data_IF_341138073714
#
_entry.id   IF_341138073714
#
_cell.length_a   1.000
_cell.length_b   1.000
_cell.length_c   1.000
_cell.angle_alpha   90.00
_cell.angle_beta   90.00
_cell.angle_gamma   90.00
#
_symmetry.space_group_name_H-M   'P 1'
#
loop_
_entity.id
_entity.type
_entity.pdbx_description
1 polymer ?
#
# COMPACT_ATOMS: atom_id res chain seq x y z
N UNK A 1 -3.80 -92.99 -21.51
CA UNK A 1 -2.82 -93.53 -20.49
C UNK A 1 -3.19 -93.04 -18.94
N UNK A 2 -3.85 -93.57 -18.27
CA UNK A 2 -4.36 -93.66 -16.71
C UNK A 2 -4.39 -92.91 -16.19
N UNK A 3 -5.52 -92.40 -15.37
CA UNK A 3 -6.37 -92.14 -14.23
C UNK A 3 -5.01 -93.29 -13.28
N UNK A 4 -5.21 -92.74 -11.77
CA UNK A 4 -5.80 -92.45 -11.06
C UNK A 4 -5.38 -91.96 -9.71
N UNK A 5 -6.57 -90.51 -8.87
CA UNK A 5 -6.91 -91.79 -7.86
C UNK A 5 -7.10 -90.29 -6.95
N UNK A 6 -8.55 -89.84 -6.99
CA UNK A 6 -9.66 -89.47 -5.56
C UNK A 6 -9.88 -90.95 -4.35
N UNK A 7 -9.46 -89.90 -3.22
CA UNK A 7 -10.63 -89.62 -2.00
C UNK A 7 -10.15 -88.68 -1.28
N UNK A 8 -11.33 -87.63 -0.59
CA UNK A 8 -12.44 -88.02 0.29
C UNK A 8 -13.36 -86.75 0.47
N UNK A 9 -14.44 -87.15 0.66
CA UNK A 9 -15.51 -86.26 0.72
C UNK A 9 -15.27 -86.18 2.38
N UNK A 10 -15.30 -84.60 3.17
CA UNK A 10 -15.93 -84.68 4.13
C UNK A 10 -17.20 -83.82 4.57
N UNK A 11 -18.13 -83.89 5.22
CA UNK A 11 -19.12 -83.26 4.96
C UNK A 11 -19.53 -82.17 5.10
N UNK A 12 -20.95 -81.72 5.16
CA UNK A 12 -21.55 -80.01 5.04
C UNK A 12 -21.50 -79.72 6.57
N UNK A 13 -20.80 -78.45 7.31
CA UNK A 13 -20.93 -78.22 8.48
C UNK A 13 -22.42 -77.18 8.33
N UNK A 14 -22.71 -77.35 8.93
CA UNK A 14 -24.36 -76.82 9.18
C UNK A 14 -24.60 -75.46 9.00
N UNK A 15 -25.50 -74.67 8.64
CA UNK A 15 -26.07 -73.18 8.67
C UNK A 15 -26.07 -72.86 10.44
N UNK A 16 -25.27 -72.07 10.66
CA UNK A 16 -25.52 -71.54 11.70
C UNK A 16 -26.32 -70.01 11.91
N UNK A 17 -27.67 -70.14 12.37
CA UNK A 17 -28.01 -69.09 11.74
C UNK A 17 -27.79 -67.73 12.23
N UNK A 18 -27.96 -67.15 11.07
CA UNK A 18 -27.72 -65.32 11.27
C UNK A 18 -28.60 -64.62 12.22
N UNK A 19 -27.33 -63.89 13.38
CA UNK A 19 -27.43 -63.49 14.25
C UNK A 19 -28.21 -61.71 13.48
N UNK A 20 -28.94 -61.02 13.43
CA UNK A 20 -28.86 -59.74 13.28
C UNK A 20 -27.99 -59.02 13.90
N UNK A 21 -27.23 -58.51 13.38
CA UNK A 21 -26.58 -57.81 13.67
C UNK A 21 -27.25 -56.27 14.02
N UNK A 22 -27.49 -55.64 15.04
CA UNK A 22 -28.31 -54.39 15.45
C UNK A 22 -27.78 -53.05 14.49
N UNK A 23 -28.57 -52.96 13.99
CA UNK A 23 -28.51 -51.86 13.08
C UNK A 23 -27.39 -50.85 13.70
N UNK A 24 -26.81 -50.43 13.16
CA UNK A 24 -25.22 -49.15 13.33
C UNK A 24 -26.02 -48.17 13.39
N UNK A 25 -26.78 -47.39 14.50
CA UNK A 25 -27.26 -46.45 14.91
C UNK A 25 -26.34 -45.50 14.70
N UNK A 26 -26.34 -44.89 13.69
CA UNK A 26 -25.18 -44.12 12.56
C UNK A 26 -26.63 -42.59 13.15
N UNK A 27 -26.27 -42.10 14.16
CA UNK A 27 -26.57 -40.41 14.83
C UNK A 27 -26.35 -39.74 13.64
N UNK A 28 -27.34 -40.09 12.67
CA UNK A 28 -27.26 -38.73 11.40
C UNK A 28 -28.38 -37.80 12.35
N UNK A 29 -27.88 -36.74 12.68
CA UNK A 29 -28.44 -35.58 13.43
C UNK A 29 -29.64 -34.98 12.15
N UNK A 30 -30.81 -35.74 12.31
CA UNK A 30 -31.90 -35.29 11.30
C UNK A 30 -32.35 -34.01 11.58
N UNK A 31 -32.18 -33.45 10.59
CA UNK A 31 -32.53 -31.59 10.77
C UNK A 31 -33.91 -31.61 11.68
N UNK A 32 -35.00 -32.56 11.48
CA UNK A 32 -36.52 -33.00 11.76
C UNK A 32 -36.19 -33.22 13.66
N UNK A 33 -34.96 -34.14 13.83
CA UNK A 33 -35.36 -34.22 14.96
C UNK A 33 -35.22 -33.09 16.24
N UNK A 34 -34.43 -31.80 15.54
CA UNK A 34 -33.84 -30.21 16.03
C UNK A 34 -34.52 -29.71 15.84
N UNK A 35 -35.03 -29.49 14.61
CA UNK A 35 -36.21 -28.44 14.23
C UNK A 35 -37.52 -29.13 15.70
N UNK A 36 -38.10 -30.16 15.52
CA UNK A 36 -39.00 -30.76 16.37
C UNK A 36 -39.74 -30.06 17.77
N UNK A 37 -38.69 -29.94 19.03
CA UNK A 37 -38.22 -29.53 20.15
C UNK A 37 -38.36 -27.83 19.90
N UNK A 38 -37.94 -27.19 18.84
CA UNK A 38 -38.01 -25.61 19.09
C UNK A 38 -38.95 -25.68 18.49
N UNK A 39 -39.98 -25.86 17.66
CA UNK A 39 -41.28 -25.44 16.49
C UNK A 39 -42.55 -25.71 17.93
N UNK A 40 -42.14 -26.33 19.11
CA UNK A 40 -43.12 -27.01 19.93
C UNK A 40 -42.84 -25.52 21.33
N UNK A 41 -41.35 -25.22 21.37
CA UNK A 41 -41.39 -24.37 22.34
C UNK A 41 -41.29 -22.82 21.66
N UNK A 42 -41.84 -22.31 20.73
CA UNK A 42 -41.40 -20.78 20.18
C UNK A 42 -41.47 -20.04 20.55
N UNK A 43 -42.55 -19.65 21.27
CA UNK A 43 -42.62 -18.87 22.54
C UNK A 43 -41.40 -18.12 23.06
N UNK A 44 -40.79 -19.11 23.29
CA UNK A 44 -39.52 -19.08 24.67
C UNK A 44 -38.18 -18.51 23.38
N UNK A 45 -38.56 -18.91 22.08
CA UNK A 45 -37.26 -18.84 21.12
C UNK A 45 -37.94 -16.58 21.02
N UNK A 46 -38.86 -16.99 20.67
CA UNK A 46 -39.71 -15.47 20.28
C UNK A 46 -39.16 -14.41 22.03
N UNK A 47 -39.50 -15.00 23.27
CA UNK A 47 -39.06 -14.97 24.45
C UNK A 47 -37.16 -14.32 24.43
N UNK A 48 -36.25 -15.06 23.88
CA UNK A 48 -35.35 -14.84 23.83
C UNK A 48 -34.68 -14.03 23.21
N UNK A 49 -35.43 -14.01 21.83
CA UNK A 49 -34.99 -13.46 20.96
C UNK A 49 -35.53 -11.57 21.57
N UNK A 50 -36.29 -11.62 21.88
CA UNK A 50 -36.89 -10.05 22.44
C UNK A 50 -35.70 -9.79 23.56
N UNK A 51 -35.81 -10.57 24.58
CA UNK A 51 -34.68 -10.07 26.02
C UNK A 51 -33.24 -9.85 25.20
N UNK A 52 -33.12 -10.76 24.25
CA UNK A 52 -31.73 -10.43 23.90
C UNK A 52 -31.74 -8.92 22.78
N UNK A 53 -32.94 -9.01 22.25
CA UNK A 53 -32.58 -7.25 21.61
C UNK A 53 -32.89 -6.20 22.77
N UNK A 54 -33.36 -6.32 23.74
CA UNK A 54 -33.49 -5.38 24.73
C UNK A 54 -32.36 -4.97 25.28
N UNK A 55 -31.83 -6.42 25.87
CA UNK A 55 -30.05 -6.71 26.32
C UNK A 55 -29.26 -5.64 25.42
N UNK A 56 -29.10 -6.07 23.96
CA UNK A 56 -28.51 -5.66 23.52
C UNK A 56 -28.39 -3.83 22.84
N UNK A 57 -29.99 -3.72 22.68
CA UNK A 57 -30.09 -2.15 22.80
C UNK A 57 -29.69 -1.73 23.88
N UNK A 58 -30.02 -1.99 25.00
CA UNK A 58 -29.84 -1.41 26.34
C UNK A 58 -28.26 -1.22 26.56
N UNK A 59 -27.32 -2.21 25.87
CA UNK A 59 -26.14 -2.16 25.78
C UNK A 59 -25.16 -1.29 24.95
N UNK A 60 -25.80 -1.03 23.71
CA UNK A 60 -25.70 0.19 22.70
C UNK A 60 -26.00 1.23 23.84
N UNK A 61 -26.56 1.95 24.79
CA UNK A 61 -26.86 3.10 25.31
C UNK A 61 -25.88 3.35 26.23
N UNK A 62 -25.00 2.44 26.68
CA UNK A 62 -23.99 2.35 27.96
C UNK A 62 -22.39 2.76 27.12
N UNK A 63 -22.40 2.33 26.00
CA UNK A 63 -21.55 2.94 25.21
C UNK A 63 -20.95 4.19 24.65
N UNK A 64 -19.79 4.72 24.32
CA UNK A 64 -19.65 6.07 24.33
C UNK A 64 -20.34 6.43 23.09
N UNK A 65 -20.76 7.48 22.79
CA UNK A 65 -20.89 8.12 21.35
C UNK A 65 -19.11 7.97 20.52
N UNK A 66 -19.70 7.80 19.65
CA UNK A 66 -18.42 7.76 18.69
C UNK A 66 -18.56 9.02 17.28
N UNK A 67 -18.11 9.96 16.86
CA UNK A 67 -18.44 10.55 15.83
C UNK A 67 -17.18 10.68 14.79
N UNK A 68 -17.60 10.35 13.42
CA UNK A 68 -16.23 10.42 12.14
C UNK A 68 -16.50 11.24 11.15
N UNK A 69 -15.46 12.55 11.39
CA UNK A 69 -14.90 13.29 11.19
C UNK A 69 -14.47 13.03 9.69
N UNK A 70 -14.53 13.21 8.38
CA UNK A 70 -14.15 13.41 7.38
C UNK A 70 -13.63 14.09 6.38
N UNK A 71 -12.45 14.15 5.88
CA UNK A 71 -12.00 14.96 4.57
C UNK A 71 -11.86 14.26 3.38
N UNK A 72 -11.94 15.10 2.25
CA UNK A 72 -11.25 14.34 1.13
C UNK A 72 -10.62 15.03 0.23
N UNK A 73 -9.63 14.33 -0.34
CA UNK A 73 -8.75 15.55 -0.82
C UNK A 73 -8.49 14.73 -2.85
N UNK A 74 -8.37 15.43 -3.35
CA UNK A 74 -7.91 14.76 -4.63
C UNK A 74 -6.21 14.98 -5.10
N UNK A 75 -5.75 13.54 -5.30
CA UNK A 75 -4.17 13.96 -5.77
C UNK A 75 -4.22 14.20 -7.29
N UNK A 76 -4.19 15.41 -7.73
CA UNK A 76 -3.69 15.69 -9.29
C UNK A 76 -2.53 14.92 -9.51
N UNK A 77 -2.59 13.63 -10.62
CA UNK A 77 -1.41 13.39 -11.14
C UNK A 77 -1.27 14.16 -12.20
N UNK A 78 0.03 15.00 -11.38
CA UNK A 78 0.78 15.62 -12.56
C UNK A 78 0.87 14.72 -13.40
N UNK A 79 -0.46 15.55 -14.57
CA UNK A 79 -0.07 15.34 -15.97
C UNK A 79 0.64 16.33 -16.95
N UNK A 80 1.92 16.86 -16.41
CA UNK A 80 3.07 17.34 -16.96
C UNK A 80 4.09 16.66 -17.20
N UNK A 81 4.46 15.72 -18.17
CA UNK A 81 5.96 14.80 -18.31
C UNK A 81 6.84 15.02 -18.24
N UNK A 82 6.90 16.63 -17.67
CA UNK A 82 8.15 17.21 -17.96
C UNK A 82 8.48 17.86 -16.38
N UNK A 83 7.70 17.68 -15.02
CA UNK A 83 7.44 17.84 -13.48
C UNK A 83 6.90 17.36 -12.61
N UNK A 84 7.09 15.80 -12.90
CA UNK A 84 6.71 14.82 -11.71
C UNK A 84 7.55 14.54 -11.11
N UNK A 85 7.79 15.60 -10.33
CA UNK A 85 9.04 15.11 -9.20
C UNK A 85 8.56 14.08 -8.35
N UNK A 86 6.88 14.23 -7.67
CA UNK A 86 6.34 13.55 -6.72
C UNK A 86 6.25 11.26 -7.81
N UNK A 87 5.65 11.82 -8.90
CA UNK A 87 5.38 10.48 -9.54
C UNK A 87 6.97 10.19 -9.74
N UNK A 88 8.11 10.76 -9.84
CA UNK A 88 9.54 10.14 -9.84
C UNK A 88 9.89 9.68 -8.67
N UNK A 89 9.72 9.93 -7.22
CA UNK A 89 9.95 9.51 -5.85
C UNK A 89 9.37 8.28 -5.99
N UNK A 90 8.07 8.28 -6.69
CA UNK A 90 7.61 6.81 -5.71
C UNK A 90 7.94 5.48 -6.32
N UNK A 91 8.63 5.47 -7.54
CA UNK A 91 8.72 4.24 -7.57
C UNK A 91 10.38 3.48 -6.35
N UNK A 92 10.76 4.50 -5.89
CA UNK A 92 11.82 3.95 -5.09
C UNK A 92 11.71 4.14 -3.66
N UNK A 93 10.60 4.77 -3.23
CA UNK A 93 10.25 4.17 -2.48
C UNK A 93 9.13 2.94 -2.31
N UNK A 94 8.69 2.68 -3.26
CA UNK A 94 7.84 1.42 -3.68
C UNK A 94 8.77 0.05 -3.86
N UNK A 95 9.83 0.79 -4.13
CA UNK A 95 10.68 -0.88 -3.91
C UNK A 95 11.44 -0.82 -2.50
N UNK A 96 11.38 -0.01 -1.29
CA UNK A 96 11.20 -0.25 -0.23
C UNK A 96 10.39 -0.83 0.86
N UNK A 97 8.88 -1.30 -0.19
CA UNK A 97 8.14 -2.06 1.02
C UNK A 97 8.06 -3.18 -0.27
N UNK A 98 8.70 -3.95 -0.79
CA UNK A 98 8.85 -5.07 -1.11
C UNK A 98 8.07 -5.94 -1.66
N UNK A 99 6.84 -5.09 -2.56
CA UNK A 99 5.90 -5.52 -3.18
C UNK A 99 6.03 -5.74 -5.26
N UNK A 100 6.38 -6.67 -5.53
CA UNK A 100 6.63 -6.76 -7.30
C UNK A 100 5.15 -6.36 -7.47
N UNK A 101 4.59 -4.77 -7.78
CA UNK A 101 3.35 -4.43 -8.42
C UNK A 101 3.19 -2.88 -8.45
N UNK A 102 3.07 -2.43 -9.48
CA UNK A 102 3.50 -0.94 -9.07
C UNK A 102 2.65 0.01 -8.50
N UNK A 103 3.17 -0.10 -6.90
CA UNK A 103 2.31 0.93 -5.60
C UNK A 103 1.99 2.14 -6.71
N UNK A 104 0.39 2.14 -6.52
CA UNK A 104 -0.20 3.19 -7.03
C UNK A 104 0.11 4.77 -6.29
N UNK A 105 0.30 5.73 -6.67
CA UNK A 105 1.05 7.34 -6.31
C UNK A 105 -0.06 7.18 -4.81
N UNK A 106 -1.45 6.63 -5.22
CA UNK A 106 -1.85 6.53 -3.68
C UNK A 106 -1.69 5.67 -2.79
N UNK A 107 -1.55 4.63 -2.60
CA UNK A 107 -0.53 3.53 -1.76
C UNK A 107 0.77 4.52 -1.00
N UNK A 108 1.34 5.73 -1.40
CA UNK A 108 1.84 6.65 -0.95
C UNK A 108 1.27 7.01 -0.12
N UNK A 109 0.63 7.54 -0.55
CA UNK A 109 0.00 8.63 0.12
C UNK A 109 -0.89 8.37 1.32
N UNK A 110 -1.07 6.72 1.36
CA UNK A 110 -1.58 5.82 2.02
C UNK A 110 -1.00 5.43 3.26
N UNK A 111 0.22 5.42 2.62
CA UNK A 111 1.99 5.35 3.94
C UNK A 111 1.85 6.06 4.46
N UNK A 112 2.42 7.30 3.89
CA UNK A 112 2.90 8.60 4.34
C UNK A 112 1.74 9.08 5.33
N UNK A 113 0.61 9.10 5.01
CA UNK A 113 -0.15 9.45 6.54
C UNK A 113 -0.20 8.64 7.65
N UNK A 114 0.04 7.19 7.44
CA UNK A 114 0.48 6.28 8.10
C UNK A 114 1.51 6.34 8.69
N UNK A 115 2.30 7.21 8.85
CA UNK A 115 3.68 7.07 9.08
C UNK A 115 3.81 7.60 10.49
N UNK A 116 4.62 7.13 11.28
CA UNK A 116 4.97 7.99 12.79
C UNK A 116 5.21 9.31 12.69
N UNK A 117 6.12 10.20 11.92
CA UNK A 117 5.98 11.20 12.05
C UNK A 117 4.90 11.99 11.88
N UNK A 118 4.04 11.24 10.94
CA UNK A 118 2.36 12.17 10.90
C UNK A 118 1.79 12.09 11.92
N UNK A 119 1.56 10.51 12.29
CA UNK A 119 1.28 10.53 13.89
C UNK A 119 1.51 11.11 14.67
N UNK A 120 2.65 11.51 15.44
CA UNK A 120 3.40 12.34 15.79
C UNK A 120 2.81 13.66 16.18
N UNK A 121 2.95 14.22 15.02
CA UNK A 121 3.21 15.43 14.91
C UNK A 121 1.07 15.86 14.93
N UNK A 122 0.08 15.12 14.66
CA UNK A 122 -1.13 15.07 15.20
C UNK A 122 -1.35 14.46 16.62
N UNK A 123 -0.51 13.85 17.20
CA UNK A 123 -1.07 13.55 19.03
C UNK A 123 -0.29 14.83 19.58
N UNK A 124 0.47 15.53 19.29
CA UNK A 124 1.43 16.69 19.90
C UNK A 124 0.46 17.87 19.58
N UNK A 125 0.17 18.39 18.28
CA UNK A 125 -1.27 19.37 17.81
C UNK A 125 -2.06 19.32 18.57
N UNK A 126 -2.74 17.88 18.97
CA UNK A 126 -4.22 17.82 20.27
C UNK A 126 -3.96 17.31 21.42
N UNK A 127 -2.61 17.21 21.75
CA UNK A 127 -2.80 16.60 23.03
C UNK A 127 -3.28 15.52 23.64
N UNK A 128 -3.46 14.57 22.37
CA UNK A 128 -3.98 13.57 22.60
C UNK A 128 -3.84 12.40 23.50
N UNK A 129 -2.23 12.44 23.52
CA UNK A 129 -1.98 11.23 24.55
C UNK A 129 -2.50 11.88 26.44
N UNK A 130 -2.45 13.11 26.64
CA UNK A 130 -3.16 13.86 27.82
C UNK A 130 -4.68 13.31 27.89
N UNK A 131 -5.39 13.64 26.24
CA UNK A 131 -6.62 13.53 26.70
C UNK A 131 -7.37 11.96 26.67
N UNK A 132 -6.13 11.01 26.46
CA UNK A 132 -6.57 10.18 26.21
C UNK A 132 -6.51 9.15 27.49
N UNK A 133 -5.41 10.03 28.77
CA UNK A 133 -4.86 9.37 29.61
C UNK A 133 -3.90 8.43 29.59
N UNK A 134 -3.19 8.53 28.67
CA UNK A 134 -2.23 7.47 28.47
C UNK A 134 -0.91 7.61 28.55
N UNK A 135 0.00 6.92 29.40
CA UNK A 135 1.39 6.95 30.01
C UNK A 135 2.10 6.47 28.84
N UNK A 136 1.76 5.82 27.82
CA UNK A 136 2.86 5.30 26.80
C UNK A 136 2.50 5.89 25.32
N UNK A 137 3.15 7.02 24.64
CA UNK A 137 3.61 7.60 23.36
C UNK A 137 3.23 6.57 22.40
N UNK A 138 3.51 4.69 22.80
CA UNK A 138 3.48 4.55 21.78
C UNK A 138 2.10 3.62 21.72
N UNK A 139 1.54 3.67 23.09
CA UNK A 139 -0.28 3.44 22.88
C UNK A 139 -0.96 4.98 22.29
N UNK A 140 -0.74 5.85 22.38
CA UNK A 140 -1.33 6.87 22.02
C UNK A 140 -1.35 6.77 20.34
N UNK A 141 -0.36 6.55 19.76
CA UNK A 141 0.02 6.07 18.45
C UNK A 141 -1.09 4.56 18.25
N UNK A 142 -0.88 3.57 18.19
CA UNK A 142 -1.56 2.49 18.09
C UNK A 142 -3.24 2.90 18.28
N UNK A 143 -3.62 3.68 19.69
CA UNK A 143 -5.29 3.81 19.22
C UNK A 143 -5.56 5.01 18.73
N UNK A 144 -4.48 6.00 17.99
CA UNK A 144 -4.78 6.96 16.80
C UNK A 144 -4.76 5.94 15.96
N UNK A 145 -4.06 5.70 15.28
CA UNK A 145 -3.62 4.26 14.26
C UNK A 145 -5.18 3.23 13.99
N UNK A 146 -5.88 3.09 15.04
CA UNK A 146 -7.27 2.61 15.49
C UNK A 146 -8.12 3.18 14.95
N UNK A 147 -7.90 4.44 15.74
CA UNK A 147 -9.31 5.58 15.25
C UNK A 147 -9.46 6.20 13.68
N UNK A 148 -8.20 6.26 13.03
CA UNK A 148 -8.01 7.02 11.62
C UNK A 148 -8.33 5.93 10.90
N UNK A 149 -8.91 6.14 10.32
CA UNK A 149 -9.29 5.47 8.50
C UNK A 149 -8.76 5.86 7.02
N UNK A 150 -8.06 5.78 6.33
CA UNK A 150 -7.59 6.26 5.09
C UNK A 150 -8.55 5.25 3.91
N UNK A 151 -9.50 5.78 2.92
CA UNK A 151 -10.10 4.88 2.45
C UNK A 151 -9.91 5.48 0.93
N UNK A 152 -10.20 5.27 0.09
CA UNK A 152 -10.12 5.66 -1.79
C UNK A 152 -11.06 5.20 -2.34
N UNK A 153 -11.83 6.35 -2.97
CA UNK A 153 -12.71 6.00 -3.86
C UNK A 153 -12.09 5.44 -4.82
N UNK A 154 -13.08 4.04 -5.58
CA UNK A 154 -12.08 3.24 -6.58
C UNK A 154 -12.35 3.69 -7.81
N UNK A 155 -13.04 4.77 -8.52
CA UNK A 155 -13.08 5.40 -9.67
C UNK A 155 -12.96 6.92 -9.62
N UNK A 156 -12.81 7.47 -8.25
CA UNK A 156 -12.41 8.89 -9.04
C UNK A 156 -11.27 9.74 -8.41
N UNK A 157 -10.40 8.53 -7.68
CA UNK A 157 -8.82 9.43 -7.26
C UNK A 157 -9.31 9.89 -6.10
N UNK A 158 -10.24 9.99 -5.53
CA UNK A 158 -10.76 10.77 -4.00
C UNK A 158 -10.30 9.70 -3.04
N UNK A 159 -9.25 10.44 -2.02
CA UNK A 159 -8.42 9.76 -0.71
C UNK A 159 -9.09 10.44 0.03
N UNK A 160 -10.17 10.18 0.69
CA UNK A 160 -10.98 9.98 1.98
C UNK A 160 -9.94 9.95 3.58
N UNK A 161 -9.68 10.57 4.28
CA UNK A 161 -9.34 10.45 5.73
C UNK A 161 -10.47 10.90 6.63
N UNK A 162 -10.82 9.37 7.77
CA UNK A 162 -11.92 9.64 8.35
C UNK A 162 -11.60 9.11 9.74
N UNK A 163 -11.58 9.84 10.89
CA UNK A 163 -11.10 10.09 12.07
C UNK A 163 -12.13 10.24 13.13
N UNK A 164 -12.21 9.01 14.03
CA UNK A 164 -13.58 8.66 14.63
C UNK A 164 -13.20 9.28 16.43
N UNK A 165 -13.74 10.25 16.72
CA UNK A 165 -13.33 11.07 18.08
C UNK A 165 -14.82 10.81 18.81
N UNK A 166 -14.37 11.39 20.29
CA UNK A 166 -15.60 11.58 21.14
C UNK A 166 -16.71 12.89 21.10
N UNK A 167 -15.84 13.59 20.42
CA UNK A 167 -16.54 15.07 19.88
C UNK A 167 -16.82 15.03 19.05
N UNK A 168 -17.32 15.79 18.06
CA UNK A 168 -17.46 16.15 16.88
C UNK A 168 -17.01 17.08 16.40
N UNK A 169 -16.58 18.23 17.04
CA UNK A 169 -15.43 19.13 16.64
C UNK A 169 -14.10 18.94 16.47
N UNK A 170 -13.83 17.61 17.50
CA UNK A 170 -12.40 17.51 17.32
C UNK A 170 -12.13 15.99 15.99
N UNK A 171 -13.06 15.48 16.20
CA UNK A 171 -13.12 14.70 14.99
C UNK A 171 -12.61 15.13 13.08
N UNK A 172 -13.92 16.38 13.41
CA UNK A 172 -13.84 16.99 11.70
C UNK A 172 -12.27 17.84 12.26
N UNK A 173 -11.96 18.38 13.59
CA UNK A 173 -10.55 19.17 13.08
C UNK A 173 -8.82 18.39 13.01
N UNK A 174 -9.69 16.97 13.15
CA UNK A 174 -8.00 15.55 13.36
C UNK A 174 -7.74 15.71 11.80
N UNK A 175 -9.50 15.60 11.03
CA UNK A 175 -9.52 15.00 9.70
C UNK A 175 -8.62 16.30 9.09
N UNK A 176 -8.86 16.87 9.35
CA UNK A 176 -8.49 18.65 8.70
C UNK A 176 -7.17 18.82 8.68
N UNK A 177 -6.63 18.45 9.76
CA UNK A 177 -5.04 18.80 10.48
C UNK A 177 -4.62 17.61 9.75
N UNK A 178 -4.78 16.11 9.29
CA UNK A 178 -4.44 15.58 8.82
C UNK A 178 -4.05 16.04 6.86
N UNK A 179 -4.84 16.32 6.73
CA UNK A 179 -4.80 16.99 5.27
C UNK A 179 -3.49 18.09 4.88
N UNK A 180 -3.62 19.07 6.14
CA UNK A 180 -2.60 20.31 6.35
C UNK A 180 -1.15 19.55 6.61
N UNK A 181 -1.13 18.41 7.50
CA UNK A 181 0.02 18.01 7.67
C UNK A 181 0.60 17.07 6.33
N UNK A 182 -0.08 16.57 5.90
CA UNK A 182 0.17 15.73 4.79
C UNK A 182 0.26 17.12 3.08
N UNK A 183 -0.05 17.89 3.47
CA UNK A 183 0.31 18.96 2.38
C UNK A 183 1.79 19.76 2.48
N UNK A 184 2.05 20.31 4.06
CA UNK A 184 3.31 20.50 4.80
C UNK A 184 4.79 19.06 4.08
N UNK A 185 4.19 17.83 4.54
CA UNK A 185 5.10 17.20 4.14
C UNK A 185 5.73 16.99 2.87
N UNK A 186 4.09 16.92 1.74
CA UNK A 186 4.73 17.18 0.47
C UNK A 186 5.25 17.94 -0.11
N UNK A 187 4.82 19.36 0.44
CA UNK A 187 5.54 20.51 -0.12
C UNK A 187 7.18 20.67 0.56
N UNK A 188 7.71 20.17 1.51
CA UNK A 188 8.89 19.91 1.75
C UNK A 188 9.55 18.97 1.10
N UNK A 189 8.89 17.66 0.65
CA UNK A 189 9.80 16.84 0.06
C UNK A 189 9.91 17.43 -1.54
N UNK A 190 8.91 18.33 -1.98
CA UNK A 190 9.06 18.77 -3.40
C UNK A 190 10.14 19.79 -3.44
N UNK A 191 10.05 20.41 -2.25
CA UNK A 191 11.16 21.52 -1.89
C UNK A 191 12.52 20.82 -2.10
N UNK A 192 12.97 20.10 -1.58
CA UNK A 192 13.97 19.69 -1.08
C UNK A 192 14.42 18.73 -2.07
N UNK A 193 14.01 18.00 -3.03
CA UNK A 193 14.26 17.69 -4.66
C UNK A 193 14.72 18.60 -5.52
N UNK A 194 13.74 19.78 -5.79
CA UNK A 194 14.06 20.80 -6.13
C UNK A 194 15.27 21.44 -6.09
N UNK A 195 15.38 21.64 -4.75
CA UNK A 195 16.59 22.11 -4.34
C UNK A 195 18.01 21.49 -4.95
N UNK A 196 17.75 20.25 -4.22
CA UNK A 196 19.16 19.21 -4.60
C UNK A 196 18.98 19.33 -6.41
N UNK A 197 18.02 19.34 -7.30
CA UNK A 197 18.37 19.22 -8.71
C UNK A 197 19.34 20.53 -9.41
N UNK A 198 18.26 21.57 -8.16
CA UNK A 198 19.28 23.13 -8.88
C UNK A 198 20.75 22.93 -8.45
N UNK A 199 20.86 22.45 -7.23
CA UNK A 199 22.54 22.90 -6.90
C UNK A 199 23.08 21.52 -7.68
N UNK A 200 22.52 20.89 -8.01
CA UNK A 200 23.30 19.39 -8.98
C UNK A 200 23.63 20.03 -9.86
N UNK A 201 22.55 21.02 -10.87
CA UNK A 201 22.71 21.90 -12.29
C UNK A 201 23.95 23.06 -12.09
N UNK A 202 23.83 23.39 -11.01
CA UNK A 202 24.50 24.63 -10.59
C UNK A 202 25.83 24.26 -10.49
N UNK A 203 26.19 23.20 -10.24
CA UNK A 203 27.74 22.33 -9.62
C UNK A 203 28.07 21.62 -11.21
N UNK A 204 27.48 21.72 -12.08
CA UNK A 204 27.70 20.83 -12.91
C UNK A 204 27.87 21.78 -14.42
N UNK A 205 27.38 23.11 -14.47
CA UNK A 205 27.56 24.12 -14.96
C UNK A 205 28.93 24.79 -14.84
N UNK A 206 29.23 25.44 -13.70
CA UNK A 206 30.36 25.50 -13.46
C UNK A 206 31.23 25.01 -13.36
N UNK A 207 31.79 23.35 -13.27
CA UNK A 207 32.52 22.31 -14.12
C UNK A 207 32.63 23.07 -15.61
N UNK A 208 31.65 22.82 -16.05
CA UNK A 208 31.81 22.57 -18.28
C UNK A 208 31.88 24.21 -18.12
N UNK A 209 31.47 25.54 -17.25
CA UNK A 209 32.46 27.09 -17.91
C UNK A 209 33.65 26.86 -17.94
N UNK A 210 34.06 25.60 -16.45
CA UNK A 210 36.36 25.66 -16.43
C UNK A 210 36.86 25.35 -17.87
N UNK A 211 35.83 24.09 -17.78
CA UNK A 211 36.44 22.94 -19.12
C UNK A 211 36.37 24.03 -20.57
N UNK A 212 35.15 24.72 -21.04
CA UNK A 212 35.11 25.55 -21.58
C UNK A 212 36.16 26.74 -22.04
N UNK A 213 36.54 27.40 -20.87
CA UNK A 213 37.90 28.70 -20.48
C UNK A 213 38.92 27.46 -21.41
N UNK A 214 38.97 26.10 -20.35
CA UNK A 214 40.33 25.23 -20.86
C UNK A 214 40.51 25.16 -22.37
N UNK A 215 39.42 24.30 -23.07
CA UNK A 215 39.10 24.78 -24.49
C UNK A 215 39.09 25.60 -25.35
N UNK A 216 39.18 26.87 -24.85
CA UNK A 216 39.00 28.21 -25.40
C UNK A 216 40.67 28.53 -25.17
N UNK A 217 40.97 28.21 -24.46
CA UNK A 217 42.76 28.55 -24.22
C UNK A 217 43.57 27.39 -25.02
N UNK A 218 43.28 26.14 -25.31
CA UNK A 218 43.94 25.19 -26.17
C UNK A 218 43.66 25.63 -27.38
N UNK A 219 42.31 25.99 -27.97
CA UNK A 219 42.05 26.74 -29.30
C UNK A 219 43.19 27.75 -29.75
N UNK A 220 43.27 28.62 -28.74
CA UNK A 220 43.80 29.51 -28.57
C UNK A 220 45.48 29.69 -29.29
N UNK A 221 46.08 28.72 -28.87
CA UNK A 221 47.56 28.35 -28.54
C UNK A 221 47.57 28.01 -29.72
N UNK A 222 46.91 26.86 -30.89
CA UNK A 222 47.14 26.33 -31.61
C UNK A 222 47.38 26.82 -33.21
N UNK A 223 46.97 28.12 -32.81
CA UNK A 223 47.53 28.94 -34.35
C UNK A 223 47.58 28.22 -35.74
N UNK A 224 46.37 27.92 -36.37
CA UNK A 224 46.35 27.82 -37.59
C UNK A 224 45.77 28.79 -38.78
N UNK A 225 46.07 28.97 -39.93
CA UNK A 225 46.39 30.18 -40.94
C UNK A 225 45.53 29.78 -42.11
N UNK A 226 44.53 28.62 -42.66
CA UNK A 226 44.23 29.03 -43.64
C UNK A 226 42.54 28.24 -43.70
N UNK A 227 42.31 29.28 -44.34
CA UNK A 227 40.48 29.97 -44.47
C UNK A 227 39.82 28.87 -44.27
N UNK A 228 40.33 27.85 -45.90
CA UNK A 228 39.09 27.24 -46.39
C UNK A 228 38.97 25.55 -45.59
N UNK A 229 40.50 25.42 -45.09
CA UNK A 229 40.05 24.37 -44.06
C UNK A 229 39.43 24.91 -42.89
N UNK A 230 39.36 25.47 -42.17
CA UNK A 230 38.51 26.33 -41.19
C UNK A 230 36.93 26.16 -41.57
N UNK A 231 36.48 26.75 -42.42
CA UNK A 231 35.01 26.34 -43.02
C UNK A 231 34.80 24.83 -42.91
N UNK A 232 35.20 23.61 -42.92
CA UNK A 232 34.87 22.25 -43.03
C UNK A 232 34.99 22.05 -42.01
N UNK A 233 36.41 22.25 -41.43
CA UNK A 233 36.84 21.94 -39.94
C UNK A 233 35.44 22.21 -38.62
N UNK A 234 34.98 23.78 -38.61
CA UNK A 234 34.31 24.59 -37.72
C UNK A 234 33.32 23.72 -38.14
N UNK A 235 31.95 22.63 -39.53
CA UNK A 235 30.82 22.60 -39.83
C UNK A 235 31.01 21.12 -39.01
N UNK A 236 32.58 20.34 -39.06
CA UNK A 236 32.93 19.31 -38.56
C UNK A 236 32.43 19.28 -36.96
N UNK A 237 33.43 20.20 -36.47
CA UNK A 237 33.23 20.59 -35.19
C UNK A 237 32.47 20.87 -34.59
N UNK A 238 31.13 21.22 -35.23
CA UNK A 238 30.37 21.99 -34.79
C UNK A 238 29.45 20.75 -34.49
N UNK A 239 29.15 19.54 -35.46
CA UNK A 239 28.59 18.76 -35.21
C UNK A 239 28.34 17.85 -33.96
N UNK A 240 29.88 17.42 -34.45
CA UNK A 240 30.74 16.29 -33.16
C UNK A 240 29.95 17.35 -31.83
N UNK A 241 29.98 18.70 -31.57
CA UNK A 241 30.40 19.29 -30.27
C UNK A 241 28.94 19.60 -29.76
N UNK A 242 27.79 19.06 -30.87
CA UNK A 242 26.50 19.43 -30.30
C UNK A 242 26.34 17.86 -30.23
N UNK A 243 26.05 16.96 -30.95
CA UNK A 243 26.38 15.80 -30.74
C UNK A 243 26.73 14.71 -29.30
N UNK A 244 28.28 15.46 -28.97
CA UNK A 244 28.63 15.09 -27.72
C UNK A 244 27.92 15.53 -26.82
N UNK A 245 27.73 16.90 -26.64
CA UNK A 245 26.91 17.43 -25.64
C UNK A 245 25.27 16.89 -25.55
N UNK A 246 24.71 16.84 -26.13
CA UNK A 246 23.76 16.09 -26.70
C UNK A 246 23.80 14.63 -25.17
N UNK A 247 24.83 14.00 -25.71
CA UNK A 247 25.39 12.43 -24.90
C UNK A 247 25.18 12.90 -23.72
N UNK A 248 26.61 13.72 -23.23
CA UNK A 248 26.44 14.39 -21.97
C UNK A 248 25.18 14.76 -21.40
N UNK A 249 24.74 15.54 -21.81
CA UNK A 249 23.38 16.04 -21.24
C UNK A 249 22.59 14.27 -21.36
N UNK A 250 22.21 13.87 -21.78
CA UNK A 250 21.58 12.63 -21.83
C UNK A 250 21.96 11.50 -20.91
N UNK A 251 23.52 12.05 -20.12
CA UNK A 251 24.02 11.42 -18.64
C UNK A 251 23.62 11.62 -18.13
N UNK A 252 23.71 13.04 -17.98
CA UNK A 252 23.46 13.93 -17.15
C UNK A 252 22.03 13.70 -16.49
N UNK A 253 21.43 13.31 -17.25
CA UNK A 253 19.81 13.58 -16.97
C UNK A 253 19.80 12.32 -16.57
N UNK A 254 20.22 10.89 -16.74
CA UNK A 254 19.89 9.46 -16.89
C UNK A 254 21.14 9.44 -15.34
N UNK A 255 21.62 10.05 -14.98
CA UNK A 255 22.45 10.03 -13.66
C UNK A 255 21.73 10.52 -12.23
N UNK A 256 20.82 11.95 -12.95
CA UNK A 256 20.19 12.06 -12.00
C UNK A 256 18.77 11.30 -11.90
N UNK A 257 18.17 10.83 -13.17
CA UNK A 257 17.03 10.09 -12.72
C UNK A 257 17.56 8.50 -12.12
N UNK A 258 18.35 7.99 -12.10
CA UNK A 258 19.09 7.10 -10.99
C UNK A 258 19.12 7.65 -9.33
N UNK A 259 19.69 8.71 -9.41
CA UNK A 259 19.19 8.96 -7.84
C UNK A 259 18.17 8.79 -7.14
N UNK A 260 16.72 8.92 -7.93
CA UNK A 260 15.29 8.86 -7.66
C UNK A 260 14.58 7.69 -7.68
N UNK A 261 15.24 6.85 -9.19
CA UNK A 261 14.37 6.13 -9.48
C UNK A 261 15.30 4.25 -9.51
N UNK A 262 15.05 3.25 -9.38
CA UNK A 262 15.36 1.81 -9.95
C UNK A 262 16.11 1.66 -11.20
N UNK A 263 17.00 1.34 -11.59
CA UNK A 263 17.17 0.40 -13.43
C UNK A 263 16.18 0.00 -13.83
N UNK A 264 15.51 -0.51 -12.96
CA UNK A 264 14.28 -1.45 -13.60
C UNK A 264 13.18 -0.52 -14.38
N UNK A 265 13.16 0.41 -13.94
CA UNK A 265 12.21 1.51 -14.49
C UNK A 265 11.93 1.84 -15.94
N UNK A 266 10.54 2.02 -16.57
CA UNK A 266 10.61 2.09 -17.73
C UNK A 266 11.17 3.39 -18.26
N UNK A 267 10.70 4.16 -17.46
CA UNK A 267 11.57 5.67 -17.66
C UNK A 267 13.12 5.27 -18.15
N UNK A 268 14.02 4.74 -17.16
CA UNK A 268 15.73 4.93 -17.29
C UNK A 268 16.05 3.77 -18.02
N UNK A 269 15.12 2.81 -18.62
CA UNK A 269 15.47 1.75 -19.87
C UNK A 269 15.08 2.72 -21.13
N UNK A 270 14.12 3.74 -21.06
CA UNK A 270 13.96 4.45 -22.29
C UNK A 270 14.96 5.58 -22.37
N UNK A 271 15.96 6.21 -21.57
CA UNK A 271 17.17 6.90 -21.53
C UNK A 271 18.15 6.37 -21.59
N UNK A 272 18.50 5.14 -21.40
CA UNK A 272 19.47 3.86 -21.79
C UNK A 272 19.36 3.80 -23.14
N UNK A 273 18.08 3.32 -23.79
CA UNK A 273 17.63 3.43 -25.31
C UNK A 273 18.46 4.15 -25.84
N UNK A 274 18.07 5.36 -25.46
CA UNK A 274 18.37 6.85 -26.28
C UNK A 274 19.46 6.79 -26.50
N UNK A 275 20.32 7.51 -25.04
CA UNK A 275 21.88 7.45 -24.77
C UNK A 275 22.56 6.37 -25.77
N UNK A 276 22.06 4.78 -25.87
CA UNK A 276 22.91 3.97 -26.86
C UNK A 276 22.70 4.44 -28.01
N UNK A 277 21.66 5.18 -28.58
CA UNK A 277 21.24 5.20 -29.95
C UNK A 277 22.16 6.72 -30.25
N UNK A 278 22.52 7.96 -29.29
CA UNK A 278 23.48 9.11 -29.66
C UNK A 278 24.95 8.32 -29.59
N UNK A 279 25.15 7.54 -28.53
CA UNK A 279 26.53 7.13 -28.66
C UNK A 279 26.62 6.29 -29.90
N UNK A 280 25.90 5.33 -30.62
CA UNK A 280 26.24 5.07 -31.89
C UNK A 280 26.51 5.58 -32.65
N UNK A 281 25.53 7.01 -33.01
CA UNK A 281 25.41 8.19 -33.70
C UNK A 281 27.10 9.35 -33.95
N UNK A 282 27.31 9.14 -32.62
CA UNK A 282 28.65 9.65 -32.61
C UNK A 282 30.21 9.21 -32.59
N UNK A 283 29.88 7.83 -32.38
CA UNK A 283 30.90 6.90 -33.30
C UNK A 283 31.36 6.56 -34.55
N UNK A 284 30.03 6.62 -35.06
CA UNK A 284 29.95 7.07 -36.85
C UNK A 284 31.30 8.20 -37.09
N UNK A 285 30.85 9.79 -36.35
CA UNK A 285 31.46 10.41 -36.53
C UNK A 285 32.83 10.90 -36.22
N UNK A 286 33.27 9.94 -35.22
CA UNK A 286 34.53 9.56 -35.09
C UNK A 286 35.25 8.82 -35.61
N UNK A 287 34.93 7.79 -36.40
CA UNK A 287 35.94 7.24 -37.66
C UNK A 287 36.38 8.06 -38.35
N UNK A 288 37.79 8.45 -38.58
CA UNK A 288 38.63 9.83 -39.52
C UNK A 288 38.47 8.99 -40.93
N UNK A 289 38.09 10.27 -41.75
CA UNK A 289 37.65 9.95 -42.82
C UNK A 289 39.12 10.32 -43.56
N UNK A 290 40.30 11.52 -43.13
CA UNK A 290 41.18 11.80 -43.46
C UNK A 290 42.23 11.93 -42.40
N UNK A 291 43.33 11.23 -42.46
CA UNK A 291 44.46 11.06 -41.89
C UNK A 291 44.74 12.58 -41.19
N UNK A 292 44.85 13.66 -41.93
CA UNK A 292 45.79 15.32 -41.84
C UNK A 292 44.82 15.44 -41.30
N UNK A 293 43.67 15.66 -40.88
CA UNK A 293 43.20 16.90 -39.89
C UNK A 293 43.68 17.04 -38.16
N UNK A 294 45.11 17.48 -38.81
CA UNK A 294 45.80 17.86 -37.10
C UNK A 294 45.00 18.64 -36.06
N UNK A 295 45.73 18.96 -35.05
CA UNK A 295 45.68 19.10 -33.75
C UNK A 295 44.53 20.28 -33.61
N UNK A 296 44.28 20.95 -34.09
CA UNK A 296 43.55 22.10 -34.64
C UNK A 296 41.98 21.43 -34.94
N UNK A 297 41.44 20.89 -35.67
CA UNK A 297 40.33 20.46 -35.86
C UNK A 297 40.09 19.79 -34.56
N UNK A 298 41.18 18.77 -33.75
CA UNK A 298 40.56 18.32 -32.67
C UNK A 298 39.96 19.08 -31.21
N UNK A 299 41.12 19.75 -31.37
CA UNK A 299 40.98 21.27 -30.49
C UNK A 299 39.17 22.07 -30.35
N UNK A 300 39.06 22.60 -32.07
CA UNK A 300 38.14 23.17 -32.41
C UNK A 300 36.31 21.93 -31.73
N UNK A 301 36.84 20.74 -32.22
CA UNK A 301 35.74 20.03 -31.79
C UNK A 301 35.15 20.02 -30.31
N UNK A 302 36.56 19.95 -29.74
CA UNK A 302 36.53 19.88 -27.83
C UNK A 302 35.91 21.21 -27.58
N UNK A 303 36.29 22.16 -28.08
CA UNK A 303 35.56 23.63 -28.19
C UNK A 303 34.25 24.43 -28.09
N UNK A 304 33.73 23.22 -29.19
CA UNK A 304 32.45 23.39 -30.06
C UNK A 304 31.46 22.63 -29.05
N UNK A 305 32.10 21.47 -28.26
CA UNK A 305 31.24 20.38 -27.75
C UNK A 305 31.44 21.03 -26.47
N UNK A 306 32.39 21.93 -25.56
CA UNK A 306 31.93 22.45 -24.47
C UNK A 306 31.28 23.90 -24.35
N UNK A 307 30.59 24.11 -25.42
CA UNK A 307 30.26 25.34 -26.00
C UNK A 307 28.87 25.15 -25.62
N UNK A 308 28.42 23.65 -26.54
CA UNK A 308 27.07 22.94 -26.64
C UNK A 308 26.86 22.74 -25.27
N UNK A 309 27.46 22.03 -24.20
CA UNK A 309 27.35 21.47 -23.49
C UNK A 309 27.18 22.39 -21.79
N UNK A 310 27.85 23.56 -22.04
CA UNK A 310 27.32 24.65 -21.06
C UNK A 310 26.21 25.00 -21.67
N UNK A 311 25.69 25.61 -22.56
CA UNK A 311 24.35 25.94 -23.23
C UNK A 311 23.28 25.00 -22.88
N UNK A 312 23.51 23.54 -22.79
CA UNK A 312 22.55 22.70 -22.53
C UNK A 312 22.54 22.64 -21.23
N UNK A 313 23.08 22.41 -20.29
CA UNK A 313 23.44 22.60 -18.72
C UNK A 313 22.95 23.80 -18.26
N UNK A 314 23.05 24.95 -18.95
CA UNK A 314 22.48 26.22 -18.34
C UNK A 314 20.56 26.20 -18.57
N UNK A 315 20.47 25.72 -19.49
CA UNK A 315 18.58 25.54 -20.05
C UNK A 315 18.39 24.66 -18.57
N UNK A 316 18.64 23.86 -18.40
CA UNK A 316 18.63 22.94 -17.09
C UNK A 316 18.86 23.63 -16.04
N UNK A 317 19.67 24.20 -15.57
CA UNK A 317 19.90 24.98 -14.29
C UNK A 317 19.12 26.33 -13.88
N UNK A 318 18.61 26.54 -15.43
CA UNK A 318 17.21 27.43 -15.34
C UNK A 318 16.06 27.01 -15.21
N UNK A 319 15.87 25.80 -16.01
CA UNK A 319 14.46 25.24 -15.35
C UNK A 319 14.74 24.38 -14.05
N UNK A 320 15.61 23.99 -13.56
CA UNK A 320 15.43 23.59 -11.92
C UNK A 320 15.23 24.72 -11.27
N UNK A 321 15.87 25.94 -11.78
CA UNK A 321 15.56 27.36 -10.55
C UNK A 321 14.08 27.72 -10.66
N UNK A 322 13.28 27.55 -11.92
CA UNK A 322 11.66 27.94 -12.15
C UNK A 322 10.75 26.93 -11.06
N UNK A 323 11.94 25.36 -11.03
CA UNK A 323 11.11 24.76 -10.42
C UNK A 323 11.01 24.77 -9.30
N UNK A 324 12.06 25.08 -8.22
CA UNK A 324 12.29 25.37 -7.18
C UNK A 324 11.50 26.21 -6.42
N UNK A 325 10.93 27.69 -7.56
CA UNK A 325 10.12 28.68 -7.11
C UNK A 325 8.92 28.21 -7.45
N UNK A 326 8.42 27.12 -8.33
CA UNK A 326 6.76 26.76 -8.45
C UNK A 326 6.67 26.34 -7.08
N UNK A 327 5.48 26.61 -6.70
CA UNK A 327 4.84 26.80 -5.32
C UNK A 327 3.73 25.40 -6.06
N UNK A 328 4.55 24.19 -6.70
CA UNK A 328 3.30 23.20 -7.10
C UNK A 328 2.96 21.97 -6.00
N UNK A 329 1.88 22.74 -5.18
CA UNK A 329 1.76 21.34 -4.03
C UNK A 329 0.70 20.31 -4.95
N UNK A 330 0.88 19.19 -4.99
CA UNK A 330 -0.17 18.19 -6.06
C UNK A 330 -1.08 17.77 -5.05
N UNK A 331 -1.84 18.80 -4.32
CA UNK A 331 -2.92 17.83 -2.96
C UNK A 331 -3.80 19.37 -3.10
N UNK A 332 -5.22 19.19 -3.75
CA UNK A 332 -5.85 20.40 -3.85
C UNK A 332 -7.15 19.07 -2.55
N UNK A 333 -7.84 19.50 -2.20
CA UNK A 333 -8.51 19.50 -0.98
C UNK A 333 -9.68 19.69 -1.37
N UNK A 334 -10.68 18.88 -1.31
CA UNK A 334 -12.21 18.83 -2.33
C UNK A 334 -13.18 19.16 -1.02
N UNK A 335 -13.57 18.28 0.11
CA UNK A 335 -14.04 18.62 1.12
C UNK A 335 -13.14 18.56 2.34
N UNK A 336 -13.42 20.00 2.70
CA UNK A 336 -13.13 19.46 4.44
C UNK A 336 -14.18 18.96 5.84
N UNK A 337 -13.73 18.43 6.29
CA UNK A 337 -14.36 17.73 7.38
C UNK A 337 -14.94 18.70 8.09
N UNK A 338 -16.44 18.54 8.42
CA UNK A 338 -17.43 19.45 8.84
C UNK A 338 -17.54 18.32 10.21
N UNK A 339 -18.05 18.97 11.21
CA UNK A 339 -18.23 18.49 12.60
C UNK A 339 -19.61 17.31 12.15
N UNK A 340 -19.62 16.61 12.57
CA UNK A 340 -20.89 15.44 11.84
C UNK A 340 -22.08 15.21 13.12
N UNK A 341 -23.34 15.76 12.59
CA UNK A 341 -24.29 15.80 13.41
C UNK A 341 -25.15 14.49 14.02
N UNK A 342 -24.45 13.70 13.25
CA UNK A 342 -24.97 12.35 14.09
C UNK A 342 -23.81 11.44 14.47
N UNK A 343 -23.85 10.66 15.47
CA UNK A 343 -23.09 9.46 15.92
C UNK A 343 -22.81 8.80 14.87
N UNK A 344 -21.73 8.35 14.78
CA UNK A 344 -21.20 7.17 13.51
C UNK A 344 -21.67 5.57 14.63
N UNK A 345 -21.29 6.01 15.84
CA UNK A 345 -21.18 4.45 16.47
C UNK A 345 -21.46 5.04 17.93
N UNK A 346 -22.03 3.86 18.63
CA UNK A 346 -22.95 2.45 18.12
C UNK A 346 -24.28 2.66 17.55
N UNK A 347 -24.36 1.56 16.70
CA UNK A 347 -25.45 1.80 16.25
C UNK A 347 -26.75 0.65 16.63
N UNK A 348 -27.78 1.45 17.31
CA UNK A 348 -28.78 0.77 18.41
C UNK A 348 -29.37 -0.37 17.45
N UNK A 349 -29.79 -0.11 16.33
CA UNK A 349 -30.35 -1.63 15.48
C UNK A 349 -29.50 -2.60 14.94
N UNK A 350 -28.42 -2.27 14.95
CA UNK A 350 -27.76 -3.36 14.90
C UNK A 350 -27.15 -4.23 16.27
N UNK A 351 -27.12 -3.36 17.34
CA UNK A 351 -26.91 -4.20 18.38
C UNK A 351 -27.97 -4.57 19.17
N UNK A 352 -29.21 -4.42 18.74
CA UNK A 352 -30.36 -4.92 18.81
C UNK A 352 -30.73 -6.46 18.36
N UNK A 353 -30.30 -6.14 17.10
CA UNK A 353 -30.26 -7.46 16.13
C UNK A 353 -29.43 -8.77 16.21
N UNK A 354 -28.12 -7.95 16.70
CA UNK A 354 -27.18 -8.82 17.42
C UNK A 354 -27.18 -9.52 18.65
N UNK A 355 -27.81 -8.56 19.23
CA UNK A 355 -28.62 -8.92 20.64
C UNK A 355 -29.77 -10.07 20.61
N UNK A 356 -30.69 -9.81 19.99
CA UNK A 356 -31.58 -10.85 19.63
C UNK A 356 -31.13 -12.08 18.88
N UNK A 357 -30.44 -12.38 18.32
CA UNK A 357 -29.77 -13.43 17.39
C UNK A 357 -29.05 -14.46 18.58
N UNK A 358 -28.53 -13.19 19.28
CA UNK A 358 -27.00 -14.06 20.15
C UNK A 358 -28.41 -14.60 21.84
N UNK A 359 -29.50 -13.93 21.62
CA UNK A 359 -30.49 -14.79 22.78
C UNK A 359 -31.01 -15.73 22.15
N UNK A 360 -31.43 -15.70 20.89
CA UNK A 360 -32.29 -16.96 20.55
C UNK A 360 -31.44 -18.15 20.23
N UNK A 361 -30.36 -18.04 20.28
CA UNK A 361 -29.07 -19.05 19.90
C UNK A 361 -29.03 -19.51 21.10
N UNK A 362 -28.62 -18.69 22.75
CA UNK A 362 -28.97 -18.82 23.45
C UNK A 362 -30.03 -19.92 24.08
N UNK A 363 -31.02 -19.32 23.96
CA UNK A 363 -32.13 -20.08 24.27
C UNK A 363 -32.19 -21.57 23.64
N UNK A 364 -32.12 -21.58 21.89
CA UNK A 364 -32.35 -22.52 21.20
C UNK A 364 -31.32 -23.83 21.96
N UNK A 365 -29.80 -23.63 22.28
CA UNK A 365 -29.20 -24.40 22.65
C UNK A 365 -29.63 -24.86 23.98
N UNK A 366 -30.11 -23.85 24.64
CA UNK A 366 -30.82 -24.22 26.19
C UNK A 366 -31.75 -25.40 26.10
N UNK A 367 -32.76 -25.12 25.04
CA UNK A 367 -33.76 -26.01 24.68
C UNK A 367 -33.31 -27.63 24.52
N UNK A 368 -32.32 -27.30 23.48
CA UNK A 368 -31.87 -28.56 22.62
C UNK A 368 -31.12 -29.46 24.02
N UNK A 369 -29.90 -28.32 24.71
CA UNK A 369 -29.25 -29.10 25.71
C UNK A 369 -30.42 -30.30 26.68
N UNK A 370 -31.42 -29.56 27.62
CA UNK A 370 -32.24 -29.99 27.95
C UNK A 370 -33.26 -30.75 27.59
N UNK A 371 -33.15 -30.93 26.28
CA UNK A 371 -34.37 -32.34 25.24
C UNK A 371 -33.18 -33.24 25.39
N UNK A 372 -31.86 -33.22 25.21
CA UNK A 372 -30.61 -34.06 25.39
C UNK A 372 -30.68 -34.81 26.64
N UNK A 373 -30.43 -33.91 27.25
CA UNK A 373 -30.85 -34.29 28.73
C UNK A 373 -32.11 -35.14 29.33
N UNK A 374 -33.03 -34.62 28.71
CA UNK A 374 -34.36 -35.51 29.09
C UNK A 374 -34.29 -36.66 28.28
N UNK A 375 -33.52 -37.14 26.78
CA UNK A 375 -33.44 -38.75 26.68
C UNK A 375 -32.90 -39.22 27.23
N UNK A 376 -31.47 -38.36 27.59
CA UNK A 376 -30.45 -39.63 28.33
C UNK A 376 -31.07 -39.83 29.52
N UNK A 377 -31.94 -39.30 30.18
CA UNK A 377 -32.38 -40.02 31.37
C UNK A 377 -33.76 -41.14 31.41
N UNK A 378 -34.05 -41.24 30.03
CA UNK A 378 -34.95 -42.31 29.99
C UNK A 378 -34.55 -43.21 29.02
N UNK A 379 -32.89 -42.97 28.99
CA UNK A 379 -32.61 -44.39 28.28
C UNK A 379 -31.99 -45.51 29.33
N UNK A 380 -32.41 -46.21 29.23
CA UNK A 380 -32.07 -47.60 30.24
C UNK A 380 -30.31 -48.12 30.24
N UNK A 381 -30.41 -47.77 29.46
CA UNK A 381 -28.38 -48.23 29.83
C UNK A 381 -27.42 -46.82 30.76
N UNK A 382 -28.10 -46.00 30.58
CA UNK A 382 -27.44 -44.68 31.35
C UNK A 382 -28.13 -45.00 32.85
N UNK A 383 -29.18 -45.47 33.02
CA UNK A 383 -29.54 -45.81 34.69
C UNK A 383 -28.75 -46.65 35.19
N UNK A 384 -28.26 -47.77 34.25
CA UNK A 384 -27.61 -48.70 35.35
C UNK A 384 -26.31 -48.37 35.21
N UNK A 385 -25.49 -47.47 34.15
CA UNK A 385 -24.10 -47.00 34.61
C UNK A 385 -24.61 -46.04 36.17
N UNK A 386 -25.19 -45.21 36.19
CA UNK A 386 -25.50 -44.45 37.46
C UNK A 386 -25.89 -44.81 38.41
N UNK A 387 -26.26 -46.53 38.79
CA UNK A 387 -26.62 -47.14 39.74
C UNK A 387 -24.93 -47.79 40.34
N UNK A 388 -24.18 -47.85 39.36
CA UNK A 388 -23.31 -48.67 39.37
C UNK A 388 -22.10 -47.50 39.95
N UNK A 389 -22.13 -46.04 39.73
CA UNK A 389 -21.40 -45.49 40.01
C UNK A 389 -22.06 -44.78 41.85
N UNK A 390 -23.41 -44.80 41.53
CA UNK A 390 -23.94 -44.64 43.27
C UNK A 390 -23.83 -45.68 43.84
N UNK A 391 -23.49 -46.86 43.43
CA UNK A 391 -23.27 -47.96 44.86
C UNK A 391 -21.19 -47.95 44.88
N UNK A 392 -20.83 -47.66 43.91
CA UNK A 392 -19.20 -47.03 43.80
C UNK A 392 -18.66 -45.93 45.08
N UNK A 393 -20.00 -45.06 45.24
CA UNK A 393 -19.38 -44.22 46.12
C UNK A 393 -20.76 -44.11 47.56
N UNK A 394 -19.95 -45.16 48.32
CA UNK A 394 -19.90 -45.28 49.63
C UNK A 394 -20.70 -43.76 50.10
N UNK A 395 -22.20 -43.54 50.57
CA UNK A 395 -22.50 -42.54 51.64
C UNK A 395 -21.57 -42.14 52.88
N UNK A 396 -20.95 -40.69 52.95
CA UNK A 396 -20.55 -40.24 54.16
C UNK A 396 -22.38 -40.22 55.07
N UNK A 397 -22.09 -39.88 56.50
CA UNK A 397 -23.49 -39.95 57.23
C UNK A 397 -23.36 -38.54 57.43
#
# INVERSE_FOLDING_TARGET
MTDPDRPDRAPPLAAADGVPLPPSAGHSLGLLEVLLPLWHRRWRLLAGLLIGAVLGFGLSLVQPLRFTGTASFVVQPLLRPSQSVVSSALPALAGLVGAGGGASAIDLYTTMLRSQSMTDRILDRFELQRAWGLDFRIQAQQQLARRVSVGMGRRDGLVQISVLDETPQRAAAIANQYVVELRQMLQTFALDEARQRRQFYQAQLARARTELASAQQQLQRSGFDRAALRARAAAAAERYGRLSAEVTAAELRLSAARRVRTDGSAEVQQMLTELAGLREQLARLETPRDADDGAFVGRLREFRYAETLVESIARQAEAARVDEAADAVPLQVLDEARPPEWPSSPRPPLWAVAGGLGGLGLVAAWVLLRHRLALARLDPAHQQRLAVVRSVLPGRP
#
